data_IF_978070474054
#
_entry.id   IF_978070474054
#
_cell.length_a   1.000
_cell.length_b   1.000
_cell.length_c   1.000
_cell.angle_alpha   90.00
_cell.angle_beta   90.00
_cell.angle_gamma   90.00
#
_symmetry.space_group_name_H-M   'P 1'
#
loop_
_entity.id
_entity.type
_entity.pdbx_description
1 polymer ?
#
# COMPACT_ATOMS: atom_id res chain seq x y z
N UNK A 1 48.04 17.39 -8.66
CA UNK A 1 46.44 16.27 -8.79
C UNK A 1 45.55 16.64 -8.18
N UNK A 2 44.68 17.03 -8.63
CA UNK A 2 43.49 18.12 -7.81
C UNK A 2 42.59 16.59 -7.84
N UNK A 3 42.03 16.16 -6.49
CA UNK A 3 40.95 15.16 -6.48
C UNK A 3 39.73 16.45 -6.56
N UNK A 4 38.94 16.53 -7.57
CA UNK A 4 37.41 17.21 -7.46
C UNK A 4 36.83 15.95 -6.62
N UNK A 5 36.50 16.02 -5.52
CA UNK A 5 35.58 15.59 -4.24
C UNK A 5 34.46 16.55 -4.00
N UNK A 6 33.99 16.88 -5.40
CA UNK A 6 32.24 17.70 -5.28
C UNK A 6 31.75 17.09 -4.63
N UNK A 7 31.19 16.65 -3.51
CA UNK A 7 30.40 16.30 -2.43
C UNK A 7 29.18 15.83 -3.42
N UNK A 8 28.82 14.91 -3.85
CA UNK A 8 27.31 14.28 -4.28
C UNK A 8 26.46 15.36 -3.08
N UNK A 9 25.60 16.25 -3.90
CA UNK A 9 24.28 17.07 -2.81
C UNK A 9 24.04 16.32 -1.79
N UNK A 10 24.08 16.60 -0.46
CA UNK A 10 23.94 15.97 1.07
C UNK A 10 22.43 15.89 0.76
N UNK A 11 21.49 16.90 0.31
CA UNK A 11 20.10 17.28 0.16
C UNK A 11 19.83 15.71 -0.42
N UNK A 12 20.37 15.80 -1.99
CA UNK A 12 19.85 15.07 -3.09
C UNK A 12 20.00 13.63 -2.00
N UNK A 13 20.89 13.19 -1.20
CA UNK A 13 21.19 12.12 -0.88
C UNK A 13 20.13 11.98 0.26
N UNK A 14 19.67 13.08 1.22
CA UNK A 14 18.78 12.40 2.30
C UNK A 14 17.45 12.68 1.65
N UNK A 15 16.98 13.45 0.52
CA UNK A 15 15.80 13.25 0.14
C UNK A 15 15.58 11.72 -0.85
N UNK A 16 16.46 11.21 -1.08
CA UNK A 16 16.29 9.71 -1.55
C UNK A 16 15.94 8.73 -0.39
N UNK A 17 16.83 9.04 0.47
CA UNK A 17 16.66 8.05 1.90
C UNK A 17 15.66 8.24 2.77
N UNK A 18 14.61 9.21 2.32
CA UNK A 18 13.27 9.99 3.20
C UNK A 18 12.34 8.98 2.08
N UNK A 19 12.50 8.91 0.70
CA UNK A 19 11.60 8.45 -0.16
C UNK A 19 12.07 6.89 0.23
N UNK A 20 13.54 6.57 -0.18
CA UNK A 20 13.19 4.85 0.34
C UNK A 20 13.07 4.54 1.75
N UNK A 21 13.02 5.13 2.56
CA UNK A 21 12.27 4.65 3.90
C UNK A 21 10.79 4.95 4.05
N UNK A 22 10.06 5.61 3.19
CA UNK A 22 8.58 5.76 3.51
C UNK A 22 8.07 4.57 2.39
N UNK A 23 8.58 3.98 1.18
CA UNK A 23 8.38 2.84 0.81
C UNK A 23 8.97 1.83 1.57
N UNK A 24 9.88 1.59 1.94
CA UNK A 24 10.12 0.54 3.25
C UNK A 24 9.09 0.24 4.55
N UNK A 25 8.52 1.05 4.82
CA UNK A 25 6.93 1.15 5.48
C UNK A 25 5.95 0.90 4.97
N UNK A 26 5.85 1.47 3.85
CA UNK A 26 4.57 0.98 3.15
C UNK A 26 4.67 -0.16 2.92
N UNK A 27 5.37 -0.85 2.28
CA UNK A 27 5.68 -2.18 1.80
C UNK A 27 5.69 -3.42 3.24
N UNK A 28 6.09 -2.83 4.00
CA UNK A 28 6.36 -3.72 5.17
C UNK A 28 4.87 -3.61 5.69
N UNK A 29 4.40 -2.61 5.82
CA UNK A 29 2.82 -2.50 6.75
C UNK A 29 1.52 -3.16 5.42
N UNK A 30 2.02 -3.29 4.67
CA UNK A 30 1.13 -3.63 3.50
C UNK A 30 1.04 -5.24 3.35
N UNK A 31 2.29 -5.63 3.92
CA UNK A 31 2.65 -7.34 3.90
C UNK A 31 2.53 -7.66 5.22
N UNK A 32 2.39 -7.02 6.18
CA UNK A 32 1.77 -7.61 7.43
C UNK A 32 0.69 -7.74 7.50
N UNK A 33 -0.40 -6.54 7.15
CA UNK A 33 -1.60 -6.08 7.27
C UNK A 33 -2.21 -7.06 6.43
N UNK A 34 -1.37 -7.65 5.29
CA UNK A 34 -2.13 -8.59 3.75
C UNK A 34 -2.26 -10.25 4.72
N UNK A 35 -0.87 -10.47 5.19
CA UNK A 35 -0.53 -11.79 6.02
C UNK A 35 -1.52 -11.95 7.07
N UNK A 36 -1.65 -10.89 7.53
CA UNK A 36 -2.77 -11.00 8.78
C UNK A 36 -4.38 -11.42 8.60
N UNK A 37 -4.35 -10.61 7.50
CA UNK A 37 -5.67 -10.55 6.86
C UNK A 37 -5.94 -12.68 6.40
N UNK A 38 -5.17 -13.01 5.74
CA UNK A 38 -4.91 -14.54 4.91
C UNK A 38 -4.61 -14.90 6.38
N UNK A 39 -4.37 -14.82 7.19
CA UNK A 39 -4.35 -15.97 8.98
C UNK A 39 -5.60 -15.72 9.06
N UNK A 40 -6.29 -14.43 9.30
CA UNK A 40 -7.58 -14.01 10.21
C UNK A 40 -8.71 -15.55 9.09
N UNK A 41 -8.79 -14.82 8.39
CA UNK A 41 -9.58 -15.88 7.00
C UNK A 41 -9.82 -17.27 7.30
N UNK A 42 -8.02 -18.13 7.03
CA UNK A 42 -7.84 -19.25 7.83
C UNK A 42 -8.45 -19.65 8.70
N UNK A 43 -8.25 -18.42 9.49
CA UNK A 43 -8.46 -19.02 11.50
C UNK A 43 -10.66 -19.12 11.58
N UNK A 44 -10.78 -17.81 10.78
CA UNK A 44 -12.12 -17.91 10.78
C UNK A 44 -12.82 -17.32 9.29
N UNK A 45 -13.35 -18.06 8.47
CA UNK A 45 -13.69 -17.92 7.14
C UNK A 45 -14.82 -16.99 7.09
N UNK A 46 -14.86 -16.24 6.05
CA UNK A 46 -15.86 -15.32 5.31
C UNK A 46 -15.83 -13.61 5.82
N UNK A 47 -14.32 -13.42 6.01
CA UNK A 47 -13.67 -12.04 6.74
C UNK A 47 -13.53 -11.89 4.92
N UNK A 48 -13.18 -12.00 4.06
CA UNK A 48 -12.85 -11.60 2.21
C UNK A 48 -14.00 -11.70 2.13
N UNK A 49 -15.38 -12.57 2.79
CA UNK A 49 -16.85 -12.02 2.05
C UNK A 49 -17.46 -10.61 2.40
N UNK A 50 -16.93 -10.40 4.02
CA UNK A 50 -16.96 -9.55 4.56
C UNK A 50 -16.50 -7.85 4.06
N UNK A 51 -14.98 -8.25 3.70
CA UNK A 51 -14.06 -7.02 3.14
C UNK A 51 -14.89 -6.29 1.79
N UNK A 52 -15.16 -7.43 1.00
CA UNK A 52 -15.80 -7.60 -0.46
C UNK A 52 -16.69 -6.63 -0.78
N UNK A 53 -18.35 -7.32 0.58
CA UNK A 53 -19.43 -6.02 0.55
C UNK A 53 -19.02 -4.62 0.98
N UNK A 54 -18.06 -4.16 1.41
CA UNK A 54 -17.84 -3.14 2.34
C UNK A 54 -17.20 -1.82 1.26
N UNK A 55 -16.36 -2.78 0.02
CA UNK A 55 -15.91 -2.18 -0.99
C UNK A 55 -17.16 -0.73 -1.37
N UNK A 56 -18.47 -1.04 -1.42
CA UNK A 56 -19.03 -0.02 -2.06
C UNK A 56 -19.19 1.23 -1.11
N UNK A 57 -18.70 0.94 -0.19
CA UNK A 57 -18.42 2.55 1.07
C UNK A 57 -17.30 2.68 1.06
N UNK A 58 -16.51 2.90 0.25
CA UNK A 58 -15.51 3.58 -0.06
C UNK A 58 -15.60 4.61 -0.88
N UNK A 59 -14.58 5.35 -1.03
CA UNK A 59 -14.58 6.60 -1.94
C UNK A 59 -13.05 7.30 -1.77
N UNK A 60 -12.31 8.04 -2.36
CA UNK A 60 -11.36 9.13 -2.12
C UNK A 60 -12.03 10.42 -1.35
N UNK A 61 -11.11 10.61 -0.53
CA UNK A 61 -11.18 11.70 0.39
C UNK A 61 -11.10 13.03 -0.35
N UNK A 62 -10.00 13.04 -1.15
CA UNK A 62 -9.24 13.91 -2.32
C UNK A 62 -10.72 15.34 -2.33
N UNK A 63 -10.39 16.35 -2.15
CA UNK A 63 -11.12 17.87 -2.44
C UNK A 63 -11.01 18.06 -3.91
N UNK A 64 -9.97 17.84 -4.26
CA UNK A 64 -9.93 18.68 -5.88
C UNK A 64 -9.74 17.78 -7.08
N UNK A 65 -9.56 18.17 -8.09
CA UNK A 65 -9.96 17.62 -9.12
C UNK A 65 -9.40 16.37 -9.17
N UNK A 66 -8.33 15.47 -8.34
CA UNK A 66 -8.18 14.51 -8.47
C UNK A 66 -8.73 13.37 -7.59
N UNK A 67 -9.89 13.89 -7.24
CA UNK A 67 -10.86 12.80 -6.44
C UNK A 67 -11.29 12.16 -7.49
N UNK A 68 -11.03 10.50 -7.24
CA UNK A 68 -11.53 9.47 -7.91
C UNK A 68 -11.91 8.34 -6.80
N UNK A 69 -13.46 7.78 -6.77
CA UNK A 69 -13.53 7.10 -5.99
C UNK A 69 -14.12 5.74 -6.56
N UNK A 70 -13.79 5.53 -7.69
CA UNK A 70 -14.11 4.08 -8.49
C UNK A 70 -12.33 3.67 -8.41
N UNK A 71 -11.28 4.31 -8.65
CA UNK A 71 -10.37 3.80 -8.63
C UNK A 71 -9.65 3.63 -7.07
N UNK A 72 -9.89 4.10 -6.15
CA UNK A 72 -10.22 3.75 -4.25
C UNK A 72 -10.71 2.61 -4.81
N UNK A 73 -11.83 2.03 -5.35
CA UNK A 73 -12.83 1.13 -5.32
C UNK A 73 -12.25 -0.43 -6.26
N UNK A 74 -11.66 -0.08 -6.99
CA UNK A 74 -10.72 -1.06 -7.96
C UNK A 74 -9.83 -1.47 -7.09
N UNK A 75 -8.64 -0.57 -6.90
CA UNK A 75 -7.54 -1.11 -6.13
C UNK A 75 -8.10 -2.33 -4.70
N UNK A 76 -9.21 -1.81 -3.99
CA UNK A 76 -9.52 -2.53 -3.15
C UNK A 76 -9.97 -4.15 -3.94
N UNK A 77 -11.07 -3.60 -4.95
CA UNK A 77 -11.02 -5.35 -5.86
C UNK A 77 -10.23 -6.46 -5.80
N UNK A 78 -8.68 -5.57 -5.80
CA UNK A 78 -7.87 -6.88 -6.81
C UNK A 78 -6.82 -6.74 -5.46
N UNK A 79 -6.93 -5.92 -4.67
CA UNK A 79 -6.67 -6.46 -2.77
C UNK A 79 -7.91 -7.68 -2.25
N UNK A 80 -8.66 -7.82 -2.11
CA UNK A 80 -9.95 -8.56 -2.51
C UNK A 80 -9.42 -9.56 -2.90
N UNK A 81 -9.90 -10.00 -4.10
CA UNK A 81 -9.50 -10.80 -5.00
C UNK A 81 -7.72 -11.77 -4.45
N UNK A 82 -6.53 -10.86 -4.14
CA UNK A 82 -5.66 -11.42 -4.02
C UNK A 82 -5.59 -12.27 -2.75
N UNK A 83 -6.16 -11.70 -1.44
CA UNK A 83 -6.87 -12.17 -0.40
C UNK A 83 -7.29 -13.64 -0.69
N UNK A 84 -8.84 -13.72 -1.69
CA UNK A 84 -9.17 -15.16 -1.87
C UNK A 84 -8.35 -15.94 -2.23
N UNK A 85 -7.20 -15.34 -3.70
CA UNK A 85 -6.72 -16.58 -4.03
C UNK A 85 -5.77 -17.31 -3.06
N UNK A 86 -4.80 -16.54 -1.88
CA UNK A 86 -4.11 -16.59 -1.36
C UNK A 86 -4.63 -17.64 0.00
N UNK A 87 -5.76 -17.31 0.48
CA UNK A 87 -6.40 -17.99 2.00
C UNK A 87 -6.88 -19.06 1.55
N UNK A 88 -7.44 -19.21 0.03
CA UNK A 88 -7.84 -20.49 -0.23
C UNK A 88 -6.86 -22.22 -0.45
#
# INVERSE_FOLDING_TARGET
>A
MVTDSSPRSSLGSSLTQSGAEARHRELATEHMLFQTLVYIERQFPGLVDHLEGSIERLGDHASDETKDDEAVREVARLFVQSLRKTAS
#
